data_IF_589226667203
#
_entry.id   IF_589226667203
#
_cell.length_a   1.000
_cell.length_b   1.000
_cell.length_c   1.000
_cell.angle_alpha   90.00
_cell.angle_beta   90.00
_cell.angle_gamma   90.00
#
_symmetry.space_group_name_H-M   'P 1'
#
loop_
_entity.id
_entity.type
_entity.pdbx_description
1 polymer ?
#
# COMPACT_ATOMS: atom_id res chain seq x y z
N UNK A 1 -9.81 -17.43 -1.17
CA UNK A 1 -10.27 -18.68 -1.85
C UNK A 1 -9.75 -18.70 -3.32
N UNK A 2 -8.71 -19.71 -3.44
CA UNK A 2 -8.08 -20.03 -4.71
C UNK A 2 -9.52 -20.76 -5.98
N UNK A 3 -9.60 -20.75 -6.75
CA UNK A 3 -10.82 -21.10 -7.60
C UNK A 3 -10.36 -20.71 -9.11
N UNK A 4 -10.88 -21.66 -10.54
CA UNK A 4 -11.04 -21.25 -11.73
C UNK A 4 -12.45 -21.90 -12.30
N UNK A 5 -13.57 -22.21 -11.83
CA UNK A 5 -14.82 -22.22 -12.19
C UNK A 5 -16.15 -21.82 -11.79
N UNK A 6 -17.30 -21.88 -12.43
CA UNK A 6 -18.17 -21.22 -12.13
C UNK A 6 -18.95 -21.29 -10.66
N UNK A 7 -18.69 -23.17 -9.89
CA UNK A 7 -18.81 -23.73 -8.91
C UNK A 7 -18.11 -22.89 -7.75
N UNK A 8 -17.18 -22.25 -8.04
CA UNK A 8 -16.49 -21.23 -7.33
C UNK A 8 -16.32 -20.07 -6.56
N UNK A 9 -16.96 -19.47 -8.02
CA UNK A 9 -17.87 -18.41 -7.92
C UNK A 9 -18.46 -17.52 -6.53
N UNK A 10 -19.00 -18.47 -6.04
CA UNK A 10 -19.75 -18.07 -4.59
C UNK A 10 -18.68 -17.42 -3.74
N UNK A 11 -17.55 -18.96 -3.55
CA UNK A 11 -16.18 -18.61 -2.91
C UNK A 11 -15.70 -18.33 -2.73
N UNK A 12 -15.02 -17.75 -4.31
CA UNK A 12 -14.11 -16.09 -4.57
C UNK A 12 -15.09 -14.95 -4.40
N UNK A 13 -16.56 -14.82 -4.27
CA UNK A 13 -16.82 -13.43 -3.94
C UNK A 13 -17.31 -13.36 -2.57
N UNK A 14 -17.32 -14.41 -1.40
CA UNK A 14 -17.33 -14.12 -0.54
C UNK A 14 -15.74 -14.01 0.10
N UNK A 15 -14.93 -14.78 -0.26
CA UNK A 15 -13.84 -14.46 0.61
C UNK A 15 -12.96 -13.42 0.59
N UNK A 16 -12.24 -13.19 1.68
CA UNK A 16 -11.64 -11.91 2.06
C UNK A 16 -10.81 -11.48 0.88
N UNK A 17 -10.33 -12.20 0.19
CA UNK A 17 -9.46 -12.14 -1.17
C UNK A 17 -9.69 -12.95 -2.41
N UNK A 18 -10.08 -13.32 -3.14
CA UNK A 18 -10.87 -14.35 -4.02
C UNK A 18 -9.63 -14.13 -5.34
N UNK A 19 -8.97 -15.11 -4.91
CA UNK A 19 -7.90 -15.78 -6.43
C UNK A 19 -8.68 -16.40 -7.47
N UNK A 20 -8.89 -15.95 -9.09
CA UNK A 20 -9.06 -16.87 -10.12
C UNK A 20 -7.73 -17.45 -11.07
N UNK A 21 -7.42 -18.37 -11.16
CA UNK A 21 -6.54 -18.89 -11.83
C UNK A 21 -7.17 -19.16 -13.16
N UNK A 22 -6.20 -18.81 -14.10
CA UNK A 22 -6.19 -18.61 -15.68
C UNK A 22 -7.55 -18.10 -16.37
N UNK A 23 -7.56 -18.78 -17.16
CA UNK A 23 -8.72 -18.55 -18.40
C UNK A 23 -9.93 -19.74 -17.15
N UNK A 24 -10.12 -19.03 -16.49
CA UNK A 24 -11.23 -19.77 -15.62
C UNK A 24 -12.53 -19.53 -16.68
N UNK A 25 -13.86 -19.42 -16.19
CA UNK A 25 -14.82 -19.21 -16.12
C UNK A 25 -15.16 -17.86 -16.64
N UNK A 26 -16.15 -17.32 -17.37
CA UNK A 26 -16.31 -15.60 -17.23
C UNK A 26 -16.72 -15.28 -15.68
N UNK A 27 -17.56 -16.09 -15.21
CA UNK A 27 -18.35 -15.92 -13.47
C UNK A 27 -17.06 -16.53 -12.79
N UNK A 28 -16.21 -16.74 -13.07
CA UNK A 28 -14.80 -17.01 -11.99
C UNK A 28 -13.90 -15.73 -12.12
N UNK A 29 -13.51 -15.23 -13.36
CA UNK A 29 -13.13 -13.91 -13.39
C UNK A 29 -13.78 -12.80 -12.85
N UNK A 30 -15.20 -12.39 -12.99
CA UNK A 30 -15.92 -11.65 -12.44
C UNK A 30 -16.31 -11.56 -11.18
N UNK A 31 -16.04 -12.63 -10.66
CA UNK A 31 -16.08 -12.50 -8.68
C UNK A 31 -14.77 -12.82 -8.06
N UNK A 32 -13.59 -12.83 -9.14
CA UNK A 32 -12.10 -12.30 -7.93
C UNK A 32 -11.73 -11.06 -7.72
N UNK A 33 -11.02 -11.15 -6.85
CA UNK A 33 -10.39 -9.34 -6.78
C UNK A 33 -9.12 -10.04 -7.38
N UNK A 34 -8.13 -10.79 -7.88
CA UNK A 34 -7.02 -11.14 -8.35
C UNK A 34 -6.74 -12.21 -9.25
N UNK A 35 -6.34 -11.89 -10.45
CA UNK A 35 -6.88 -12.81 -11.54
C UNK A 35 -5.35 -13.50 -11.98
N UNK A 36 -5.07 -14.79 -12.17
CA UNK A 36 -3.58 -15.21 -12.68
C UNK A 36 -3.60 -15.42 -13.82
N UNK A 37 -2.94 -14.54 -14.53
CA UNK A 37 -3.20 -14.46 -16.02
C UNK A 37 -2.18 -15.70 -16.81
N UNK A 38 -1.48 -16.41 -16.18
CA UNK A 38 -0.31 -17.17 -16.55
C UNK A 38 -0.79 -18.50 -16.29
N UNK A 39 -2.28 -18.74 -15.38
CA UNK A 39 -2.49 -19.91 -14.90
C UNK A 39 -1.24 -20.96 -14.36
N UNK A 40 -0.56 -19.78 -13.29
CA UNK A 40 0.74 -20.83 -12.73
C UNK A 40 0.39 -20.01 -11.53
N UNK A 41 -0.17 -21.24 -10.62
CA UNK A 41 -0.57 -20.80 -9.09
C UNK A 41 0.53 -20.76 -7.90
N UNK A 42 2.13 -20.68 -8.67
CA UNK A 42 3.06 -20.24 -7.89
C UNK A 42 3.12 -18.51 -7.64
N UNK A 43 2.68 -18.42 -9.07
CA UNK A 43 2.19 -16.67 -9.04
C UNK A 43 1.24 -16.13 -7.68
N UNK A 44 0.46 -17.06 -7.01
CA UNK A 44 -0.02 -16.58 -5.70
C UNK A 44 1.46 -16.38 -5.10
N UNK A 45 2.61 -17.01 -4.57
CA UNK A 45 3.34 -16.96 -3.78
C UNK A 45 4.31 -15.18 -4.09
N UNK A 46 4.53 -14.98 -5.47
CA UNK A 46 4.87 -13.57 -5.62
C UNK A 46 4.05 -12.47 -5.43
N UNK A 47 2.60 -13.12 -5.67
CA UNK A 47 1.08 -12.11 -5.03
C UNK A 47 1.81 -11.49 -3.68
N UNK A 48 1.52 -13.21 -3.10
CA UNK A 48 1.87 -12.79 -1.35
C UNK A 48 3.20 -12.03 -1.07
N UNK A 49 4.40 -12.35 -1.31
CA UNK A 49 5.41 -11.36 -1.26
C UNK A 49 5.35 -9.40 -1.88
N UNK A 50 4.73 -9.67 -2.88
CA UNK A 50 4.09 -8.10 -3.45
C UNK A 50 3.50 -7.69 -2.08
N UNK A 51 2.35 -8.22 -1.71
CA UNK A 51 1.69 -7.76 -0.74
C UNK A 51 2.61 -7.42 0.80
N UNK A 52 3.67 -8.38 1.20
CA UNK A 52 3.57 -7.86 2.15
C UNK A 52 4.97 -6.97 2.26
N UNK A 53 5.65 -6.56 1.15
CA UNK A 53 6.21 -6.12 0.22
C UNK A 53 5.99 -4.13 0.25
N UNK A 54 4.84 -4.60 -0.40
CA UNK A 54 3.37 -3.09 -0.15
C UNK A 54 3.70 -2.14 1.01
N UNK A 55 2.98 -3.49 2.07
CA UNK A 55 2.85 -3.15 3.16
C UNK A 55 3.64 -2.70 4.25
N UNK A 56 4.99 -2.99 3.90
CA UNK A 56 6.12 -2.55 4.77
C UNK A 56 6.27 -1.42 3.90
N UNK A 57 6.07 -1.05 2.54
CA UNK A 57 6.40 0.66 2.18
C UNK A 57 5.13 1.40 2.69
N UNK A 58 4.16 1.12 2.97
CA UNK A 58 2.59 1.91 3.51
C UNK A 58 3.12 2.00 4.96
N UNK A 59 3.36 0.99 5.64
CA UNK A 59 4.22 1.35 7.49
C UNK A 59 5.35 2.67 7.36
N UNK A 60 6.00 2.54 6.24
CA UNK A 60 7.61 2.97 6.46
C UNK A 60 7.06 4.64 5.95
N UNK A 61 6.03 4.98 5.17
CA UNK A 61 4.98 6.27 4.13
C UNK A 61 4.65 6.63 5.79
N UNK A 62 3.77 5.96 6.09
CA UNK A 62 2.70 6.20 7.54
C UNK A 62 3.73 6.84 8.74
N UNK A 63 4.68 6.14 8.95
CA UNK A 63 5.87 7.02 10.00
C UNK A 63 6.63 8.29 9.63
N UNK A 64 6.84 8.43 8.24
CA UNK A 64 7.65 9.40 7.71
C UNK A 64 6.34 10.92 7.74
N UNK A 65 5.09 10.44 7.20
CA UNK A 65 3.82 11.37 6.67
C UNK A 65 3.54 11.88 8.05
N UNK A 66 3.46 10.91 9.22
CA UNK A 66 2.93 11.09 10.61
C UNK A 66 4.02 11.81 11.38
N UNK A 67 5.24 11.24 11.32
CA UNK A 67 6.38 11.65 12.10
C UNK A 67 6.44 13.30 12.21
N UNK A 68 6.89 13.72 10.85
CA UNK A 68 7.25 15.43 10.77
C UNK A 68 5.64 15.92 11.30
N UNK A 69 4.20 15.69 10.97
CA UNK A 69 3.11 16.06 11.51
C UNK A 69 3.29 15.98 13.64
N UNK A 70 3.88 15.21 14.01
CA UNK A 70 3.99 14.56 14.96
C UNK A 70 4.99 16.20 16.00
N UNK A 71 5.39 16.74 14.98
CA UNK A 71 6.33 17.63 15.33
C UNK A 71 6.04 19.17 15.21
N UNK A 72 5.35 19.45 14.02
CA UNK A 72 5.12 20.10 13.18
C UNK A 72 3.90 21.01 14.11
N UNK A 73 2.69 20.12 14.51
CA UNK A 73 1.32 20.10 14.80
C UNK A 73 1.92 21.26 16.18
N UNK A 74 2.63 20.53 17.51
CA UNK A 74 3.17 21.30 18.55
C UNK A 74 3.61 22.53 18.13
N UNK A 75 4.37 22.60 17.30
CA UNK A 75 5.51 23.47 17.23
C UNK A 75 4.24 24.83 16.34
N UNK A 76 3.37 24.54 15.93
CA UNK A 76 2.48 25.21 15.52
C UNK A 76 1.32 26.01 15.93
N UNK A 77 1.15 24.81 17.12
CA UNK A 77 0.52 24.82 18.85
C UNK A 77 1.02 26.12 19.04
N UNK A 78 2.20 26.40 19.18
CA UNK A 78 3.05 27.05 19.97
C UNK A 78 3.97 27.30 21.18
N UNK A 79 4.00 25.39 21.36
CA UNK A 79 4.81 24.92 22.60
C UNK A 79 5.75 25.44 22.94
N UNK A 80 6.66 25.98 21.88
CA UNK A 80 7.64 26.71 22.03
C UNK A 80 7.88 28.50 22.02
N UNK A 81 6.83 28.72 21.67
CA UNK A 81 6.58 30.23 21.45
C UNK A 81 7.59 31.27 22.60
N UNK A 82 7.09 30.32 23.77
CA UNK A 82 8.08 31.31 25.28
C UNK A 82 9.61 31.22 25.07
N UNK A 83 10.19 30.64 23.95
CA UNK A 83 11.40 31.00 23.64
C UNK A 83 11.89 31.65 21.90
N UNK A 84 10.56 31.43 21.59
CA UNK A 84 10.71 32.32 20.66
C UNK A 84 10.65 31.59 19.44
N UNK A 85 10.69 30.51 19.27
CA UNK A 85 10.65 29.49 18.32
C UNK A 85 8.58 29.43 17.93
N UNK A 86 8.68 29.28 16.59
CA UNK A 86 6.94 28.94 16.37
C UNK A 86 7.42 28.76 14.77
N UNK A 87 6.49 27.93 14.51
CA UNK A 87 6.23 27.06 13.11
C UNK A 87 5.36 28.24 12.27
N UNK A 88 6.36 28.72 10.98
CA UNK A 88 5.82 29.63 10.08
C UNK A 88 4.67 29.08 9.56
N UNK A 89 3.64 29.40 8.68
CA UNK A 89 2.69 28.48 7.42
C UNK A 89 3.79 28.62 5.96
N UNK A 90 4.84 29.52 6.21
CA UNK A 90 5.54 29.32 4.38
C UNK A 90 6.30 28.38 5.12
N UNK A 91 7.18 27.45 6.71
CA UNK A 91 8.19 26.94 6.71
C UNK A 91 7.28 25.13 6.84
N UNK A 92 5.88 25.56 7.36
CA UNK A 92 4.78 24.16 7.33
C UNK A 92 4.90 23.40 5.68
N UNK A 93 4.53 24.85 4.61
CA UNK A 93 4.01 24.40 3.60
C UNK A 93 5.30 23.97 3.00
N UNK A 94 7.00 23.96 3.02
CA UNK A 94 7.92 23.43 2.70
C UNK A 94 8.11 21.75 3.12
N UNK A 95 7.70 21.83 4.73
CA UNK A 95 7.90 20.50 5.37
C UNK A 95 6.68 19.45 4.39
N UNK A 96 5.80 20.00 4.57
CA UNK A 96 4.52 19.09 3.92
C UNK A 96 5.15 18.84 2.45
N UNK A 97 5.60 19.80 1.50
CA UNK A 97 6.22 19.38 0.67
C UNK A 97 7.20 18.08 0.17
N UNK A 98 8.06 18.57 1.37
CA UNK A 98 9.18 17.64 1.17
C UNK A 98 8.88 16.17 1.72
N UNK A 99 7.84 15.87 2.61
CA UNK A 99 6.81 14.79 3.77
C UNK A 99 6.44 14.13 2.15
N UNK A 100 6.00 14.80 1.18
CA UNK A 100 5.47 14.05 0.08
C UNK A 100 6.45 13.76 -0.64
N UNK A 101 7.03 14.24 -0.95
CA UNK A 101 8.13 13.94 -1.90
C UNK A 101 9.29 12.74 -1.42
N UNK A 102 9.32 12.24 -0.11
CA UNK A 102 10.20 11.73 0.62
C UNK A 102 9.33 10.67 0.49
N UNK A 103 7.96 10.63 0.65
CA UNK A 103 6.55 9.00 0.83
C UNK A 103 6.65 8.92 -0.53
N UNK A 104 6.85 9.91 -1.40
CA UNK A 104 6.61 8.74 -3.25
C UNK A 104 8.18 8.56 -3.68
N UNK A 105 9.52 8.78 -3.40
CA UNK A 105 10.34 7.91 -3.23
C UNK A 105 10.32 6.79 -2.98
N UNK A 106 10.04 7.03 -1.64
CA UNK A 106 9.75 5.29 -0.58
C UNK A 106 9.32 4.75 -1.43
N UNK A 107 8.02 4.76 -1.99
CA UNK A 107 6.78 4.21 -2.84
C UNK A 107 7.37 3.52 -4.07
N UNK A 108 8.24 4.36 -4.88
CA UNK A 108 8.65 4.11 -6.20
C UNK A 108 10.00 2.91 -5.75
N UNK A 109 10.76 3.02 -4.76
CA UNK A 109 11.32 2.12 -4.47
C UNK A 109 11.44 0.72 -3.90
N UNK A 110 10.42 0.32 -4.41
CA UNK A 110 9.27 -0.47 -3.96
C UNK A 110 9.97 -1.87 -5.13
N UNK A 111 10.95 -2.72 -4.87
CA UNK A 111 11.38 -3.66 -5.82
C UNK A 111 10.85 -5.18 -5.42
N UNK A 112 10.39 -5.86 -6.77
CA UNK A 112 9.79 -7.42 -6.87
C UNK A 112 11.23 -7.75 -6.81
N UNK A 113 11.53 -9.43 -5.96
CA UNK A 113 12.62 -10.18 -6.63
C UNK A 113 12.24 -11.21 -7.90
N UNK A 114 12.43 -11.87 -8.71
CA UNK A 114 11.98 -12.16 -10.01
C UNK A 114 12.33 -14.20 -9.35
N UNK A 115 10.98 -14.44 -9.51
CA UNK A 115 10.20 -15.95 -8.87
C UNK A 115 12.12 -16.86 -9.60
N UNK A 116 12.50 -17.41 -8.71
CA UNK A 116 12.85 -18.34 -9.00
C UNK A 116 12.95 -19.91 -9.71
#
# INVERSE_FOLDING_TARGET
>A
MVGDGVNDAPSLALADVGIAVGAGTQVALDSADVILTQSDPGDIESFIELAHKTTRKMKQNLFWGAGYNFIAIPLAAGILAPIGITLSPALGAILMSVSTVLVAINAILLRLDPKK
#
